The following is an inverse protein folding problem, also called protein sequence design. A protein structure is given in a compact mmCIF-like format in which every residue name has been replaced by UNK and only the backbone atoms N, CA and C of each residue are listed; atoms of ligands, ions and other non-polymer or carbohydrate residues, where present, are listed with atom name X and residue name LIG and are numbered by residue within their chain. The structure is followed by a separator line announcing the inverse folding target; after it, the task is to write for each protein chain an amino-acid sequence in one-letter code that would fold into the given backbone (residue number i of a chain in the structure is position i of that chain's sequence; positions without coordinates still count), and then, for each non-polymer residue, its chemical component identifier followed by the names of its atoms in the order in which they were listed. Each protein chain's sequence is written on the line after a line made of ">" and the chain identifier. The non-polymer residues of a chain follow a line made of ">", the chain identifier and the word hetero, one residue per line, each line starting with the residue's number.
data_IF_499942339509
#
_entry.id   IF_499942339509
#
_cell.length_a   1.000
_cell.length_b   1.000
_cell.length_c   1.000
_cell.angle_alpha   90.00
_cell.angle_beta   90.00
_cell.angle_gamma   90.00
#
_symmetry.space_group_name_H-M   'P 1'
#
loop_
_entity.id
_entity.type
_entity.pdbx_description
1 polymer ?
#
# COMPACT_ATOMS: atom_id res chain seq x y z
N UNK A 1 21.94 -5.01 27.53
CA UNK A 1 22.22 -6.02 26.27
C UNK A 1 20.66 -5.32 25.56
N UNK A 2 21.46 -5.24 24.32
CA UNK A 2 20.78 -4.63 22.93
C UNK A 2 20.44 -5.73 22.69
N UNK A 3 18.85 -5.39 22.61
CA UNK A 3 17.77 -6.21 21.87
C UNK A 3 17.84 -5.74 20.05
N UNK A 4 18.32 -6.72 19.30
CA UNK A 4 18.26 -5.88 17.69
C UNK A 4 17.23 -6.19 17.64
N UNK A 5 16.11 -5.27 17.09
CA UNK A 5 15.04 -5.28 16.27
C UNK A 5 15.10 -5.31 14.95
N UNK A 6 14.54 -6.36 14.54
CA UNK A 6 14.91 -7.26 13.51
C UNK A 6 13.59 -7.07 12.40
N UNK A 7 13.52 -5.85 11.46
CA UNK A 7 12.21 -5.54 10.92
C UNK A 7 12.42 -6.01 9.56
N UNK A 8 11.43 -6.80 9.43
CA UNK A 8 11.15 -7.48 8.06
C UNK A 8 10.27 -6.51 7.41
N UNK A 9 10.88 -6.42 5.86
CA UNK A 9 10.56 -5.92 4.64
C UNK A 9 9.63 -6.79 4.12
N UNK A 10 8.25 -5.57 3.76
CA UNK A 10 7.27 -6.29 3.03
C UNK A 10 7.38 -5.49 1.41
N UNK A 11 7.00 -6.20 0.82
CA UNK A 11 6.65 -5.73 -0.76
C UNK A 11 5.01 -5.60 -1.05
N UNK A 12 4.47 -4.06 -1.02
CA UNK A 12 3.38 -4.06 -0.81
C UNK A 12 3.26 -3.02 -2.64
N UNK A 13 1.97 -3.74 -3.14
CA UNK A 13 1.75 -3.01 -4.18
C UNK A 13 1.20 -1.42 -3.96
N UNK A 14 1.47 -0.41 -4.96
CA UNK A 14 0.76 0.72 -4.74
C UNK A 14 0.67 1.01 -6.22
N UNK A 15 -0.71 1.24 -6.17
CA UNK A 15 -1.38 1.53 -7.53
C UNK A 15 -1.84 2.86 -7.51
N UNK A 16 -1.09 3.83 -8.56
CA UNK A 16 -1.29 5.26 -8.29
C UNK A 16 -2.19 5.59 -10.00
N UNK A 17 -3.25 6.39 -9.43
CA UNK A 17 -3.51 6.92 -10.88
C UNK A 17 -4.62 8.84 -10.26
N UNK A 18 -4.39 9.41 -11.69
CA UNK A 18 -4.89 10.97 -11.45
C UNK A 18 -6.33 10.71 -11.33
N UNK A 19 -6.59 11.53 -10.02
CA UNK A 19 -7.73 12.19 -9.98
C UNK A 19 -7.85 13.55 -9.91
N UNK A 20 -8.71 14.36 -10.29
CA UNK A 20 -8.64 15.79 -10.25
C UNK A 20 -7.36 16.21 -10.95
N UNK A 21 -6.73 17.16 -9.63
CA UNK A 21 -5.52 18.17 -10.01
C UNK A 21 -4.49 17.47 -9.52
N UNK A 22 -4.96 16.39 -8.71
CA UNK A 22 -4.15 15.34 -7.95
C UNK A 22 -3.98 14.09 -8.36
N UNK A 23 -3.25 13.03 -7.52
CA UNK A 23 -2.79 11.49 -7.59
C UNK A 23 -3.90 10.75 -6.30
N UNK A 24 -4.18 9.85 -6.56
CA UNK A 24 -4.43 9.09 -5.44
C UNK A 24 -3.38 7.69 -5.24
N UNK A 25 -3.21 7.53 -4.36
CA UNK A 25 -2.45 6.08 -4.41
C UNK A 25 -3.40 4.87 -3.39
N UNK A 26 -3.18 3.75 -4.02
CA UNK A 26 -4.03 2.59 -2.89
C UNK A 26 -2.97 1.15 -3.06
N UNK A 27 -2.88 0.60 -1.65
CA UNK A 27 -2.46 -0.34 -1.63
C UNK A 27 -3.26 -1.55 -1.10
N UNK A 28 -3.49 -2.46 -2.67
CA UNK A 28 -4.97 -3.16 -2.45
C UNK A 28 -4.52 -4.33 -1.38
N UNK A 29 -3.47 -4.71 -1.53
CA UNK A 29 -3.31 -6.03 -0.35
C UNK A 29 -3.74 -5.44 1.55
N UNK A 30 -3.59 -4.05 1.53
CA UNK A 30 -4.22 -3.73 3.04
C UNK A 30 -5.55 -2.98 2.59
N UNK A 31 -6.01 -2.38 1.85
CA UNK A 31 -6.77 -1.90 1.76
C UNK A 31 -6.62 -0.28 2.26
N UNK A 32 -5.49 0.28 1.79
CA UNK A 32 -5.30 1.41 2.63
C UNK A 32 -4.78 2.51 1.47
N UNK A 33 -5.28 4.14 0.60
CA UNK A 33 -4.89 4.72 0.11
C UNK A 33 -4.55 6.34 0.80
N UNK A 34 -4.10 7.07 0.08
CA UNK A 34 -3.90 7.63 0.19
C UNK A 34 -3.71 8.89 -0.87
N UNK A 35 -2.79 10.16 -1.12
CA UNK A 35 -3.30 11.10 -2.47
C UNK A 35 -2.05 12.17 -2.24
N UNK A 36 -1.79 12.55 -3.37
CA UNK A 36 -0.75 13.51 -2.95
C UNK A 36 -0.88 14.68 -4.45
N UNK A 37 -0.26 15.71 -4.28
CA UNK A 37 -0.42 16.22 -5.77
C UNK A 37 0.39 16.08 -6.53
N UNK A 38 1.42 15.32 -6.84
CA UNK A 38 2.01 14.68 -7.34
C UNK A 38 2.07 13.07 -7.62
N UNK A 39 2.78 12.13 -8.40
CA UNK A 39 3.12 10.81 -8.12
C UNK A 39 4.26 10.24 -6.86
N UNK A 40 5.35 10.63 -7.03
CA UNK A 40 5.83 11.52 -5.79
C UNK A 40 5.57 11.49 -4.26
N UNK A 41 4.52 12.24 -4.34
CA UNK A 41 4.01 12.45 -2.96
C UNK A 41 3.24 11.44 -3.02
N UNK A 42 2.19 11.05 -3.80
CA UNK A 42 0.91 10.18 -3.35
C UNK A 42 1.55 9.23 -3.02
N UNK A 43 2.79 8.51 -3.39
CA UNK A 43 3.79 7.29 -3.66
C UNK A 43 4.23 7.33 -1.97
N UNK A 44 4.80 8.72 -1.68
CA UNK A 44 5.42 8.57 -0.34
C UNK A 44 4.47 8.96 0.90
N UNK A 45 3.26 9.31 0.35
CA UNK A 45 2.07 9.57 1.75
C UNK A 45 1.24 8.22 1.73
N UNK A 46 1.23 7.38 0.92
CA UNK A 46 0.56 5.69 0.88
C UNK A 46 2.26 5.14 1.58
N UNK A 47 3.17 5.75 1.64
CA UNK A 47 4.23 4.39 2.27
C UNK A 47 4.11 5.27 3.88
N UNK A 48 4.12 6.06 3.88
CA UNK A 48 3.67 6.51 4.90
C UNK A 48 2.18 6.10 6.05
N UNK A 49 1.30 5.98 5.60
CA UNK A 49 0.16 5.25 5.82
C UNK A 49 0.41 3.92 6.12
N UNK A 50 1.33 2.90 5.03
CA UNK A 50 1.49 1.83 5.24
C UNK A 50 2.49 1.71 6.51
N UNK A 51 3.52 2.36 7.16
CA UNK A 51 4.00 2.25 7.92
C UNK A 51 3.42 2.51 9.50
N UNK A 52 2.50 3.32 9.55
CA UNK A 52 1.85 4.10 10.48
C UNK A 52 0.73 2.53 10.48
N UNK A 53 0.41 2.02 9.56
CA UNK A 53 -0.49 0.85 9.88
C UNK A 53 -0.10 -0.15 10.45
N UNK A 54 1.41 -0.73 10.28
CA UNK A 54 2.06 -1.57 10.62
C UNK A 54 2.22 -1.23 12.49
N UNK A 55 2.40 -0.12 12.31
CA UNK A 55 2.89 0.49 13.79
C UNK A 55 1.69 0.25 14.78
N UNK A 56 0.86 0.32 14.38
CA UNK A 56 -0.59 0.68 15.60
C UNK A 56 -1.13 -0.64 15.22
N UNK A 57 -1.56 -1.43 14.33
CA UNK A 57 -2.00 -2.56 14.07
C UNK A 57 -1.35 -3.63 15.20
N UNK A 58 -2.23 -4.39 15.91
CA UNK A 58 -2.13 -5.78 16.53
C UNK A 58 -1.65 -6.76 15.70
N UNK A 59 -0.67 -7.65 16.08
CA UNK A 59 0.16 -8.74 15.52
C UNK A 59 -0.86 -9.95 14.64
N UNK A 60 -2.27 -9.60 15.14
CA UNK A 60 -3.42 -10.51 14.65
C UNK A 60 -4.23 -9.01 13.60
N UNK A 61 -3.92 -8.25 13.80
CA UNK A 61 -4.37 -7.76 12.74
C UNK A 61 -3.72 -7.30 11.39
N UNK A 62 -2.56 -7.95 11.29
CA UNK A 62 -1.81 -7.56 10.29
C UNK A 62 -1.74 -8.80 10.07
N UNK A 63 -1.84 -9.95 10.56
CA UNK A 63 -1.89 -11.29 10.02
C UNK A 63 -2.70 -11.38 8.82
N UNK A 64 -4.25 -11.10 9.63
CA UNK A 64 -5.30 -11.34 9.39
C UNK A 64 -5.46 -10.22 7.59
N UNK A 65 -4.72 -8.88 7.70
CA UNK A 65 -4.77 -8.02 6.77
C UNK A 65 -3.68 -8.67 5.71
N UNK A 66 -2.91 -9.26 5.31
CA UNK A 66 -1.72 -9.90 4.86
C UNK A 66 -2.35 -11.27 4.46
N UNK A 67 -3.11 -12.01 5.22
CA UNK A 67 -4.46 -13.12 4.81
C UNK A 67 -4.92 -13.15 3.41
N UNK A 68 -5.17 -11.92 3.01
CA UNK A 68 -5.93 -11.53 1.78
C UNK A 68 -5.31 -11.67 0.70
N UNK A 69 -5.86 -12.61 -0.13
CA UNK A 69 -4.96 -12.91 -1.35
C UNK A 69 -6.16 -11.09 -2.61
N UNK A 70 -4.72 -10.64 -2.71
CA UNK A 70 -4.73 -10.12 -3.82
C UNK A 70 -4.04 -10.26 -5.14
N UNK A 71 -4.69 -10.92 -6.44
CA UNK A 71 -3.84 -10.79 -7.29
C UNK A 71 -4.36 -9.57 -8.90
N UNK A 72 -3.02 -9.30 -8.95
CA UNK A 72 -2.99 -7.90 -10.07
C UNK A 72 -2.35 -8.36 -11.00
N UNK A 73 -3.12 -8.49 -12.03
CA UNK A 73 -3.05 -9.20 -13.58
C UNK A 73 -3.84 -7.83 -14.46
N UNK A 74 -3.68 -8.21 -15.73
CA UNK A 74 -3.50 -7.36 -16.91
C UNK A 74 -4.65 -8.41 -17.55
N UNK A 75 -5.24 -7.60 -18.61
CA UNK A 75 -6.12 -8.48 -19.54
C UNK A 75 -6.29 -7.33 -20.85
N UNK A 76 -6.39 -8.44 -22.21
CA UNK A 76 -6.30 -7.96 -22.79
C UNK A 76 -8.00 -8.00 -23.49
N UNK A 77 -8.19 -6.91 -23.91
CA UNK A 77 -9.81 -6.36 -24.67
C UNK A 77 -9.71 -6.28 -26.00
N UNK A 78 -10.59 -6.81 -26.91
CA UNK A 78 -10.58 -5.66 -28.07
C UNK A 78 -11.34 -4.88 -28.06
N UNK A 79 -11.14 -3.72 -28.81
CA UNK A 79 -11.79 -2.38 -29.23
C UNK A 79 -12.09 -2.07 -30.45
N UNK A 80 -13.39 -2.36 -30.36
CA UNK A 80 -13.88 -1.80 -32.11
C UNK A 80 -13.73 -0.20 -32.31
#
# INVERSE_FOLDING_TARGET
>A
MLSEEIKTMHTLTAIIRREDSGYVSMCPELDIASQGETIEQARANLQEALELFFECASPEEVDRRLMNEVYITQVEVAIA
#
